data_IF_815377220985
#
_entry.id   IF_815377220985
#
_cell.length_a   1.000
_cell.length_b   1.000
_cell.length_c   1.000
_cell.angle_alpha   90.00
_cell.angle_beta   90.00
_cell.angle_gamma   90.00
#
_symmetry.space_group_name_H-M   'P 1'
#
loop_
_entity.id
_entity.type
_entity.pdbx_description
1 polymer ?
#
# COMPACT_ATOMS: atom_id res chain seq x y z
N UNK A 1 -39.62 -3.07 58.00
CA UNK A 1 -39.11 -4.18 57.54
C UNK A 1 -39.46 -4.41 55.62
N UNK A 2 -40.51 -3.11 55.53
CA UNK A 2 -40.88 -3.64 53.89
C UNK A 2 -40.52 -2.50 53.15
N UNK A 3 -39.79 -1.37 53.49
CA UNK A 3 -38.80 -0.60 52.85
C UNK A 3 -37.34 -1.07 52.14
N UNK A 4 -37.25 -2.05 53.63
CA UNK A 4 -35.60 -2.65 52.72
C UNK A 4 -35.68 -3.61 52.01
N UNK A 5 -36.54 -4.07 51.69
CA UNK A 5 -36.45 -5.20 50.89
C UNK A 5 -36.67 -4.48 49.94
N UNK A 6 -37.54 -3.59 49.73
CA UNK A 6 -38.01 -2.74 48.23
C UNK A 6 -36.64 -2.05 47.53
N UNK A 7 -35.73 -1.51 48.73
CA UNK A 7 -33.93 -1.12 48.43
C UNK A 7 -33.41 -1.92 47.90
N UNK A 8 -33.50 -3.10 48.49
CA UNK A 8 -32.40 -3.96 47.74
C UNK A 8 -32.96 -5.36 46.96
N UNK A 9 -34.35 -4.94 46.44
CA UNK A 9 -34.95 -4.81 44.49
C UNK A 9 -34.37 -4.23 44.14
N UNK A 10 -34.34 -3.12 43.97
CA UNK A 10 -33.83 -1.90 43.19
C UNK A 10 -32.44 -1.81 43.06
N UNK A 11 -31.79 -2.09 44.13
CA UNK A 11 -30.29 -2.44 43.90
C UNK A 11 -29.65 -3.70 43.15
N UNK A 12 -30.58 -4.63 43.17
CA UNK A 12 -30.06 -5.89 42.09
C UNK A 12 -30.62 -5.99 40.87
N UNK A 13 -31.99 -4.99 40.50
CA UNK A 13 -32.05 -4.98 39.26
C UNK A 13 -31.38 -3.56 38.36
N UNK A 14 -30.33 -2.69 38.93
CA UNK A 14 -29.45 -1.96 38.92
C UNK A 14 -28.00 -2.36 38.60
N UNK A 15 -27.64 -3.42 39.32
CA UNK A 15 -26.42 -3.94 38.55
C UNK A 15 -26.65 -4.74 37.75
N UNK A 16 -27.66 -5.83 37.77
CA UNK A 16 -27.98 -6.75 36.59
C UNK A 16 -28.29 -5.53 35.29
N UNK A 17 -28.54 -4.30 34.90
CA UNK A 17 -28.68 -3.71 33.75
C UNK A 17 -27.56 -3.41 34.13
N UNK A 18 -26.49 -2.61 34.54
CA UNK A 18 -24.91 -2.56 34.45
C UNK A 18 -24.38 -3.65 34.04
N UNK A 19 -24.25 -4.62 34.83
CA UNK A 19 -23.59 -5.87 33.94
C UNK A 19 -24.16 -6.24 32.62
N UNK A 20 -24.94 -5.67 32.57
CA UNK A 20 -25.56 -6.20 31.15
C UNK A 20 -25.22 -5.31 29.93
N UNK A 21 -24.60 -4.12 30.05
CA UNK A 21 -24.56 -2.73 29.27
C UNK A 21 -22.66 -3.21 29.49
N UNK A 22 -22.56 -3.42 30.38
CA UNK A 22 -20.63 -3.78 29.94
C UNK A 22 -20.60 -5.23 29.88
N UNK A 23 -21.06 -6.18 29.21
CA UNK A 23 -21.35 -6.92 28.32
C UNK A 23 -21.01 -7.07 26.95
N UNK A 24 -22.17 -5.99 26.70
CA UNK A 24 -22.33 -5.48 25.35
C UNK A 24 -20.62 -4.59 24.58
N UNK A 25 -20.42 -3.64 25.68
CA UNK A 25 -19.09 -3.17 24.94
C UNK A 25 -18.35 -3.81 24.54
N UNK A 26 -17.99 -5.20 24.93
CA UNK A 26 -16.80 -6.62 24.70
C UNK A 26 -16.58 -6.61 23.55
N UNK A 27 -17.68 -6.78 22.86
CA UNK A 27 -18.24 -7.64 21.39
C UNK A 27 -17.67 -6.48 20.37
N UNK A 28 -17.54 -5.35 20.00
CA UNK A 28 -17.00 -4.45 19.20
C UNK A 28 -15.68 -4.52 19.38
N UNK A 29 -14.97 -5.34 19.42
CA UNK A 29 -13.92 -5.40 18.76
C UNK A 29 -13.30 -6.04 17.53
N UNK A 30 -13.47 -5.31 16.56
CA UNK A 30 -13.62 -5.54 15.33
C UNK A 30 -12.34 -5.53 14.76
N UNK A 31 -11.38 -6.48 15.11
CA UNK A 31 -10.38 -6.86 15.03
C UNK A 31 -10.00 -6.78 13.08
N UNK A 32 -9.71 -5.77 12.71
CA UNK A 32 -9.91 -5.27 10.92
C UNK A 32 -7.65 -6.32 11.24
N UNK A 33 -7.53 -7.48 10.09
CA UNK A 33 -6.59 -7.77 10.10
C UNK A 33 -6.48 -6.97 8.72
N UNK A 34 -5.09 -6.81 9.13
CA UNK A 34 -3.98 -5.80 8.43
C UNK A 34 -2.71 -7.04 7.49
N UNK A 35 -2.69 -6.78 6.98
CA UNK A 35 -1.19 -7.53 5.97
C UNK A 35 -0.38 -6.28 5.87
N UNK A 36 0.89 -7.00 5.95
CA UNK A 36 1.90 -5.97 5.95
C UNK A 36 3.07 -6.76 5.02
N UNK A 37 3.89 -5.10 4.14
CA UNK A 37 3.98 -5.18 2.77
C UNK A 37 5.74 -5.47 3.17
N UNK A 38 6.37 -6.54 2.50
CA UNK A 38 7.69 -6.93 2.29
C UNK A 38 8.50 -6.46 1.68
N UNK A 39 9.71 -5.66 1.63
CA UNK A 39 10.40 -5.17 0.86
C UNK A 39 11.63 -6.39 0.41
N UNK A 40 11.64 -7.06 0.46
CA UNK A 40 12.81 -8.34 0.53
C UNK A 40 12.01 -9.31 -0.95
N UNK A 41 12.53 -7.85 -1.57
CA UNK A 41 11.77 -8.30 -3.24
C UNK A 41 12.87 -8.79 -4.00
N UNK A 42 12.70 -9.70 -5.47
CA UNK A 42 13.60 -10.52 -6.32
C UNK A 42 13.01 -9.45 -7.26
N UNK A 43 14.19 -8.88 -8.03
CA UNK A 43 15.36 -8.34 -7.65
C UNK A 43 15.56 -7.48 -6.34
N UNK A 44 16.38 -7.78 -5.60
CA UNK A 44 16.86 -6.69 -4.03
C UNK A 44 16.96 -5.42 -4.82
N UNK A 45 16.58 -4.59 -4.01
CA UNK A 45 16.85 -3.16 -4.37
C UNK A 45 17.79 -3.18 -4.22
N UNK A 46 19.24 -1.97 -4.47
CA UNK A 46 20.31 -1.43 -4.50
C UNK A 46 20.53 -1.18 -2.61
N UNK A 47 19.77 -0.29 -2.28
CA UNK A 47 19.69 0.19 -1.04
C UNK A 47 18.45 0.35 -0.28
N UNK A 48 18.17 -0.08 0.74
CA UNK A 48 17.10 -0.44 1.71
C UNK A 48 17.17 0.01 3.04
N UNK A 49 16.51 0.73 3.42
CA UNK A 49 16.78 1.72 5.15
C UNK A 49 15.45 1.52 5.72
N UNK A 50 15.15 0.46 6.58
CA UNK A 50 13.46 0.42 7.25
C UNK A 50 14.15 1.14 8.58
N UNK A 51 12.65 1.62 8.63
CA UNK A 51 12.67 3.05 10.26
C UNK A 51 12.13 1.93 10.83
N UNK A 52 12.18 1.30 11.90
CA UNK A 52 11.95 0.35 12.37
C UNK A 52 10.58 0.80 13.61
N UNK A 53 10.77 2.34 14.39
CA UNK A 53 9.88 2.88 14.86
C UNK A 53 9.05 4.05 14.57
N UNK A 54 9.08 3.87 12.81
CA UNK A 54 8.25 4.82 12.41
C UNK A 54 7.02 4.34 12.28
N UNK A 55 5.69 4.90 12.06
CA UNK A 55 4.25 4.58 11.94
C UNK A 55 4.35 4.20 10.13
N UNK A 56 4.00 2.75 9.87
CA UNK A 56 3.43 2.27 8.69
C UNK A 56 2.60 3.09 8.19
N UNK A 57 2.52 3.27 6.66
CA UNK A 57 1.60 3.65 5.76
C UNK A 57 0.83 2.80 6.11
N UNK A 58 -0.92 2.97 5.93
CA UNK A 58 -1.79 2.32 6.38
C UNK A 58 -2.44 2.27 4.44
N UNK A 59 -2.27 1.46 3.74
CA UNK A 59 -2.95 1.16 2.13
C UNK A 59 -4.23 0.61 2.42
N UNK A 60 -5.55 1.87 2.46
CA UNK A 60 -7.05 1.64 2.00
C UNK A 60 -7.65 2.01 1.09
N UNK A 61 -8.76 1.80 1.37
CA UNK A 61 -9.81 2.45 0.38
C UNK A 61 -9.57 4.07 -0.09
N UNK A 62 -9.70 4.93 0.92
CA UNK A 62 -9.65 6.22 0.88
C UNK A 62 -8.12 6.72 0.28
N UNK A 63 -7.08 6.39 -0.06
CA UNK A 63 -5.61 6.16 -0.57
C UNK A 63 -6.03 6.69 -1.99
N UNK A 64 -5.33 7.69 -2.29
CA UNK A 64 -5.38 8.44 -3.76
C UNK A 64 -4.14 8.19 -3.97
N UNK A 65 -3.66 7.95 -5.45
CA UNK A 65 -2.82 8.10 -6.25
C UNK A 65 -2.49 9.12 -7.13
N UNK A 66 -1.04 9.95 -7.04
CA UNK A 66 -1.48 11.79 -7.11
C UNK A 66 -0.23 11.52 -8.68
N UNK A 67 -0.47 12.35 -9.46
CA UNK A 67 1.10 12.44 -10.05
C UNK A 67 1.33 13.86 -10.80
N UNK A 68 1.92 14.34 -11.52
CA UNK A 68 2.20 15.47 -12.23
C UNK A 68 1.65 15.95 -13.11
N UNK A 69 0.66 17.19 -12.73
CA UNK A 69 -0.58 17.45 -13.83
C UNK A 69 -0.12 17.84 -15.11
N UNK A 70 -0.41 17.28 -16.38
CA UNK A 70 -0.25 17.98 -17.97
C UNK A 70 0.93 16.29 -18.02
N UNK A 71 1.10 15.44 -17.55
CA UNK A 71 2.10 14.37 -18.05
C UNK A 71 1.28 13.20 -17.94
N UNK A 72 1.29 12.98 -19.19
CA UNK A 72 0.19 11.89 -19.41
C UNK A 72 0.87 10.50 -19.34
N UNK A 73 2.09 10.46 -19.21
CA UNK A 73 3.23 8.99 -18.96
C UNK A 73 3.14 8.87 -17.67
N UNK A 74 3.04 10.24 -16.71
CA UNK A 74 2.95 9.93 -14.93
C UNK A 74 1.88 9.51 -15.04
N UNK A 75 0.51 9.95 -15.90
CA UNK A 75 -0.82 9.38 -15.55
C UNK A 75 -1.11 8.06 -16.04
N UNK A 76 -0.54 7.22 -16.70
CA UNK A 76 -0.63 6.05 -17.33
C UNK A 76 0.01 5.53 -16.21
N UNK A 77 1.11 5.29 -15.76
CA UNK A 77 2.21 4.91 -14.27
C UNK A 77 1.42 4.52 -13.17
N UNK A 78 0.22 6.11 -12.90
CA UNK A 78 -0.42 5.79 -11.75
C UNK A 78 -1.93 5.22 -12.19
N UNK A 79 -2.26 5.23 -13.14
CA UNK A 79 -3.47 4.11 -13.80
C UNK A 79 -2.85 2.32 -13.28
N UNK A 80 -1.73 2.22 -13.80
CA UNK A 80 -1.43 1.06 -13.89
C UNK A 80 -0.85 0.58 -12.21
N UNK A 81 -0.71 1.64 -11.54
CA UNK A 81 0.06 1.08 -10.07
C UNK A 81 -1.17 1.47 -9.28
N UNK A 82 -2.52 1.84 -9.85
CA UNK A 82 -4.04 1.21 -9.34
C UNK A 82 -4.83 0.23 -9.64
N UNK A 83 -4.54 0.05 -11.31
CA UNK A 83 -5.33 -1.76 -11.14
C UNK A 83 -4.09 -2.73 -10.64
N UNK A 84 -2.85 -2.74 -9.92
CA UNK A 84 -2.46 -3.65 -9.54
C UNK A 84 -2.46 -3.90 -8.23
N UNK A 85 -3.09 -2.59 -7.74
CA UNK A 85 -3.36 -2.60 -6.57
C UNK A 85 -4.79 -3.29 -5.76
N UNK A 86 -5.72 -3.03 -7.28
CA UNK A 86 -6.82 -3.77 -7.42
C UNK A 86 -6.99 -5.15 -7.47
N UNK A 87 -6.35 -5.70 -8.54
CA UNK A 87 -6.03 -6.98 -8.51
C UNK A 87 -5.16 -7.73 -7.55
N UNK A 88 -4.71 -6.95 -6.25
CA UNK A 88 -3.89 -7.47 -5.35
C UNK A 88 -4.54 -7.62 -4.13
N UNK A 89 -5.55 -6.63 -4.00
CA UNK A 89 -6.32 -6.05 -2.51
C UNK A 89 -7.58 -5.85 -2.68
N UNK A 90 -7.90 -5.93 -4.26
CA UNK A 90 -9.47 -5.68 -4.12
C UNK A 90 -9.84 -3.91 -4.16
N UNK A 91 -8.64 -3.02 -3.52
CA UNK A 91 -9.25 -2.09 -3.19
C UNK A 91 -8.86 -1.15 -4.65
N UNK A 92 -10.38 -0.33 -5.26
CA UNK A 92 -10.31 0.93 -5.96
C UNK A 92 -9.57 2.57 -5.68
N UNK A 93 -8.40 2.45 -5.81
CA UNK A 93 -7.66 3.97 -5.54
C UNK A 93 -8.43 5.01 -6.23
N UNK A 94 -8.48 5.76 -6.13
CA UNK A 94 -8.67 7.33 -7.11
C UNK A 94 -7.32 7.73 -7.46
N UNK A 95 -7.08 7.77 -8.59
CA UNK A 95 -6.36 8.53 -9.65
C UNK A 95 -6.47 10.15 -9.20
N UNK A 96 -5.38 10.95 -9.23
CA UNK A 96 -5.58 12.50 -9.56
C UNK A 96 -4.50 13.28 -10.13
N UNK A 97 -4.82 14.32 -10.60
CA UNK A 97 -3.40 15.23 -10.93
C UNK A 97 -3.19 15.95 -9.76
N UNK A 98 -2.27 16.42 -9.53
CA UNK A 98 -1.23 16.98 -8.36
C UNK A 98 -0.16 16.29 -7.65
N UNK A 99 0.72 16.81 -6.93
CA UNK A 99 1.53 16.16 -5.77
C UNK A 99 1.79 16.36 -4.63
N UNK A 100 0.46 17.29 -4.12
CA UNK A 100 0.37 17.54 -2.52
C UNK A 100 -0.77 16.98 -2.12
N UNK A 101 -0.58 16.49 -1.03
CA UNK A 101 -1.26 15.48 -0.12
C UNK A 101 -1.12 14.33 0.43
N UNK A 102 -2.06 13.81 1.37
CA UNK A 102 -1.87 12.52 1.96
C UNK A 102 -2.07 11.63 0.84
N UNK A 103 -1.41 10.48 0.29
CA UNK A 103 -1.27 9.23 -0.38
C UNK A 103 -0.17 8.48 -1.12
N UNK A 104 0.08 8.02 -2.50
CA UNK A 104 0.53 7.55 -3.01
C UNK A 104 1.10 8.69 -3.76
N UNK A 105 2.34 8.88 -4.42
CA UNK A 105 2.38 10.58 -4.99
C UNK A 105 3.56 10.04 -6.34
N UNK A 106 3.71 10.27 -7.41
CA UNK A 106 4.62 9.73 -8.56
C UNK A 106 4.69 11.27 -8.87
N UNK A 107 6.32 11.13 -8.74
CA UNK A 107 6.83 12.85 -9.31
C UNK A 107 8.22 12.09 -9.78
N UNK A 108 8.43 13.28 -10.86
CA UNK A 108 10.01 13.40 -11.80
C UNK A 108 10.66 14.12 -10.24
N UNK A 109 11.80 13.81 -10.78
CA UNK A 109 13.02 14.23 -9.40
C UNK A 109 13.79 13.58 -9.04
N UNK A 110 14.26 14.12 -8.21
CA UNK A 110 15.61 13.00 -7.49
C UNK A 110 16.69 13.00 -8.00
N UNK A 111 18.20 12.80 -7.05
CA UNK A 111 19.60 12.86 -7.58
C UNK A 111 20.07 11.17 -7.94
N UNK A 112 19.16 10.64 -8.32
CA UNK A 112 19.57 9.56 -9.09
C UNK A 112 20.53 9.93 -10.62
N UNK A 113 21.78 9.37 -10.66
CA UNK A 113 22.37 10.04 -11.95
C UNK A 113 21.96 8.98 -13.38
N UNK A 114 21.38 8.18 -12.98
CA UNK A 114 20.81 6.59 -13.86
C UNK A 114 19.56 6.91 -14.00
N UNK A 115 19.20 7.85 -15.49
CA UNK A 115 18.12 7.74 -15.81
C UNK A 115 17.04 6.99 -15.70
N UNK A 116 17.36 5.60 -15.53
CA UNK A 116 16.28 4.25 -15.33
C UNK A 116 16.21 4.01 -13.55
N UNK A 117 16.92 5.25 -12.63
CA UNK A 117 17.38 4.97 -11.01
C UNK A 117 15.61 5.52 -10.82
N UNK A 118 15.51 5.26 -9.16
CA UNK A 118 14.14 5.70 -8.46
C UNK A 118 14.20 5.77 -6.75
N UNK A 119 13.80 6.51 -6.09
CA UNK A 119 13.82 6.23 -4.90
C UNK A 119 12.30 6.48 -4.30
N UNK A 120 12.10 5.16 -3.83
CA UNK A 120 10.61 5.11 -2.88
C UNK A 120 10.97 5.26 -1.60
N UNK A 121 10.06 6.27 -1.22
CA UNK A 121 10.13 6.40 0.50
C UNK A 121 8.57 6.74 1.35
N UNK A 122 8.54 5.50 2.05
CA UNK A 122 7.32 5.38 2.52
C UNK A 122 7.17 5.89 4.33
N UNK A 123 6.24 7.08 4.34
CA UNK A 123 6.26 7.71 5.53
C UNK A 123 4.57 6.84 5.92
N UNK A 124 4.14 7.73 7.51
CA UNK A 124 3.05 7.35 7.84
C UNK A 124 1.69 8.05 7.52
N UNK A 125 2.11 9.49 6.38
CA UNK A 125 1.44 10.06 5.75
C UNK A 125 1.28 9.95 3.62
N UNK A 126 2.70 9.84 3.72
CA UNK A 126 2.34 9.51 1.90
C UNK A 126 3.55 7.98 1.79
N UNK A 127 3.55 7.78 0.54
CA UNK A 127 4.08 7.31 -0.28
C UNK A 127 4.77 7.87 -1.37
N UNK A 128 5.86 8.46 -1.72
CA UNK A 128 6.58 9.12 -2.30
C UNK A 128 7.71 8.02 -3.36
N UNK A 129 6.95 8.13 -4.74
CA UNK A 129 8.09 7.58 -5.63
C UNK A 129 8.93 8.59 -6.56
N UNK A 130 9.55 8.77 -6.60
CA UNK A 130 10.62 9.92 -7.45
C UNK A 130 11.30 9.10 -8.21
N UNK A 131 11.67 9.79 -9.83
CA UNK A 131 12.78 9.58 -10.47
C UNK A 131 13.09 10.45 -11.34
N UNK A 132 14.17 10.66 -11.97
CA UNK A 132 15.11 11.36 -13.03
C UNK A 132 14.15 11.41 -14.39
N UNK A 133 13.39 10.09 -14.64
CA UNK A 133 12.26 9.63 -15.45
C UNK A 133 11.12 8.98 -15.27
N UNK A 134 10.11 9.33 -16.41
CA UNK A 134 8.99 8.40 -15.99
C UNK A 134 9.60 6.77 -15.96
N UNK A 135 10.15 6.43 -16.39
CA UNK A 135 10.85 5.09 -16.70
C UNK A 135 11.16 4.66 -14.93
N UNK A 136 11.92 5.72 -14.70
CA UNK A 136 12.19 5.06 -12.89
C UNK A 136 11.70 5.18 -12.18
N UNK A 137 10.47 6.14 -12.36
CA UNK A 137 9.38 6.21 -11.19
C UNK A 137 8.48 4.80 -11.46
N UNK A 138 8.50 4.32 -13.13
CA UNK A 138 7.45 2.81 -13.21
C UNK A 138 8.53 1.64 -12.36
N UNK A 139 9.66 1.90 -12.22
CA UNK A 139 10.56 0.55 -11.64
C UNK A 139 10.08 0.64 -10.11
N UNK A 140 10.24 2.18 -9.40
CA UNK A 140 9.77 2.11 -8.57
C UNK A 140 8.29 1.61 -7.71
N UNK A 141 7.38 1.82 -9.10
CA UNK A 141 6.59 1.52 -8.80
C UNK A 141 6.52 -0.47 -8.60
N UNK A 142 6.74 -0.77 -10.05
CA UNK A 142 7.48 -2.11 -9.66
C UNK A 142 7.97 -3.27 -7.88
N UNK A 143 8.47 -2.02 -7.52
CA UNK A 143 9.17 -2.73 -6.36
C UNK A 143 7.91 -2.05 -5.24
N UNK A 144 7.67 -1.21 -5.53
CA UNK A 144 5.95 -1.13 -4.43
C UNK A 144 5.11 -1.54 -5.03
N UNK A 145 4.12 -2.56 -5.73
CA UNK A 145 3.28 -3.22 -6.47
C UNK A 145 4.32 -5.11 -5.95
N UNK A 146 5.50 -5.27 -6.03
CA UNK A 146 6.02 -6.47 -5.68
C UNK A 146 6.07 -7.12 -4.04
N UNK A 147 6.29 -5.67 -3.12
CA UNK A 147 6.30 -5.51 -1.84
C UNK A 147 4.80 -5.85 -1.17
N UNK A 148 3.75 -5.32 -2.03
CA UNK A 148 2.47 -5.38 -1.64
C UNK A 148 1.93 -7.42 -1.31
N UNK A 149 1.46 -7.92 -0.07
CA UNK A 149 1.19 -9.13 -0.81
C UNK A 149 -0.20 -9.23 -1.28
N UNK A 150 -0.38 -10.15 -2.02
CA UNK A 150 -2.22 -10.59 -2.10
C UNK A 150 -2.92 -10.70 -0.93
N UNK A 151 -4.07 -9.77 -0.79
CA UNK A 151 -4.54 -9.09 0.21
C UNK A 151 -6.21 -8.75 -0.02
N UNK A 152 -7.40 -9.80 -0.29
CA UNK A 152 -8.56 -9.08 -0.61
C UNK A 152 -9.01 -8.75 0.12
N UNK A 153 -9.56 -7.57 0.44
CA UNK A 153 -10.71 -6.96 1.42
C UNK A 153 -9.74 -6.44 2.35
N UNK A 154 -8.71 -6.58 3.04
CA UNK A 154 -7.94 -5.99 4.04
C UNK A 154 -6.75 -4.76 3.97
N UNK A 155 -6.60 -4.18 5.24
CA UNK A 155 -6.12 -3.12 4.30
C UNK A 155 -4.24 -3.27 4.89
N UNK A 156 -3.39 -2.85 4.12
CA UNK A 156 -1.91 -3.46 4.21
C UNK A 156 -1.20 -1.86 4.69
N UNK A 157 -0.42 -2.33 5.53
CA UNK A 157 0.35 -1.68 6.54
C UNK A 157 1.44 -1.61 5.23
N UNK A 158 2.31 -0.64 4.90
CA UNK A 158 3.71 -0.41 4.64
C UNK A 158 4.58 0.03 5.48
N UNK A 159 5.31 -0.60 5.80
CA UNK A 159 6.62 -0.31 7.12
C UNK A 159 7.24 1.02 6.42
N UNK A 160 7.63 2.35 7.02
CA UNK A 160 8.16 3.57 7.11
C UNK A 160 9.83 2.66 6.03
N UNK A 161 9.76 3.37 4.93
CA UNK A 161 11.35 2.91 4.12
C UNK A 161 12.33 4.06 3.62
N UNK A 162 12.79 4.20 3.04
CA UNK A 162 13.96 4.64 1.87
C UNK A 162 14.41 3.43 1.51
N UNK A 163 14.37 3.48 0.18
CA UNK A 163 14.81 2.66 -1.24
C UNK A 163 15.30 3.23 -2.09
N UNK A 164 16.48 3.55 -2.20
CA UNK A 164 17.42 3.87 -3.39
C UNK A 164 17.75 3.02 -4.13
N UNK A 165 17.08 2.85 -5.78
CA UNK A 165 17.69 1.28 -6.81
C UNK A 165 17.57 1.98 -8.37
N UNK A 166 18.17 1.53 -9.08
CA UNK A 166 19.04 1.17 -10.41
C UNK A 166 19.21 0.26 -10.80
N UNK A 167 18.75 0.36 -12.34
CA UNK A 167 19.61 -1.05 -12.74
C UNK A 167 21.31 -1.35 -13.56
N UNK A 168 21.56 -2.33 -12.70
CA UNK A 168 23.39 -2.49 -12.77
C UNK A 168 23.40 -2.75 -14.18
N UNK A 169 22.68 -3.45 -15.36
CA UNK A 169 23.22 -3.24 -16.44
C UNK A 169 22.19 -1.98 -17.41
N UNK A 170 22.51 -1.61 -18.54
CA UNK A 170 22.00 -0.95 -19.34
C UNK A 170 21.28 -1.76 -20.35
N UNK A 171 21.45 -2.37 -20.46
CA UNK A 171 20.85 -3.43 -21.75
C UNK A 171 20.63 -4.88 -20.98
N UNK A 172 19.00 -4.79 -21.13
CA UNK A 172 18.82 -5.95 -20.31
C UNK A 172 17.33 -6.73 -21.39
N UNK A 173 17.47 -7.87 -21.66
CA UNK A 173 16.78 -8.50 -22.92
C UNK A 173 16.11 -9.91 -22.53
N UNK A 174 15.12 -10.55 -23.27
CA UNK A 174 14.83 -11.61 -23.19
C UNK A 174 14.12 -12.58 -24.69
N UNK A 175 15.05 -13.28 -25.28
CA UNK A 175 14.29 -13.74 -26.26
C UNK A 175 12.97 -15.23 -25.95
N UNK A 176 12.55 -15.36 -26.80
CA UNK A 176 11.45 -15.82 -26.92
C UNK A 176 11.42 -16.76 -28.34
N UNK A 177 11.75 -17.95 -28.54
CA UNK A 177 11.90 -18.49 -29.44
C UNK A 177 10.40 -19.27 -29.61
N UNK A 178 9.96 -18.61 -30.75
CA UNK A 178 8.51 -19.52 -31.17
C UNK A 178 8.26 -19.93 -32.30
N UNK A 179 9.52 -20.61 -32.89
CA UNK A 179 9.62 -20.92 -34.26
C UNK A 179 9.43 -22.55 -34.57
N UNK A 180 10.13 -22.51 -32.82
CA UNK A 180 10.22 -24.89 -32.84
C UNK A 180 8.87 -24.89 -32.36
N UNK A 181 7.99 -24.22 -31.44
CA UNK A 181 6.67 -24.31 -30.85
C UNK A 181 6.08 -22.84 -31.10
N UNK A 182 5.22 -22.99 -31.71
CA UNK A 182 3.90 -21.68 -31.89
C UNK A 182 3.48 -21.89 -30.18
N UNK A 183 3.26 -20.57 -29.76
CA UNK A 183 3.12 -20.04 -28.95
C UNK A 183 2.20 -18.88 -29.21
N UNK A 184 0.51 -19.36 -29.14
CA UNK A 184 -0.16 -17.87 -29.01
C UNK A 184 -0.12 -16.85 -28.29
N UNK A 185 -0.28 -15.81 -28.26
CA UNK A 185 0.12 -14.18 -27.33
C UNK A 185 -0.49 -14.25 -26.26
N UNK A 186 -1.55 -15.56 -26.11
CA UNK A 186 -2.14 -15.25 -24.00
C UNK A 186 -1.23 -16.44 -23.92
N UNK A 187 -0.68 -17.15 -24.46
CA UNK A 187 0.30 -18.27 -23.39
C UNK A 187 1.73 -17.39 -23.30
N UNK A 188 2.20 -16.01 -24.00
CA UNK A 188 3.12 -15.53 -23.74
C UNK A 188 2.74 -14.98 -22.59
N UNK A 189 1.76 -13.82 -22.38
CA UNK A 189 1.56 -12.84 -21.64
C UNK A 189 1.01 -13.22 -20.25
#
# INVERSE_FOLDING_TARGET
>A
MILTNQLISIMKTLMGLAGLTMAGFMLLSCNTEVKEANYQIIPLPQEISVMDQAAPFILSNGTKIMYPEGNEKMQKNAEFLASYIKDLTGKSLAVQAGTDGKGIILQLGGNAENPEGYQLKVTSDQVVISGPTEAGVFYGIQTLRKSIPVAQGVDIALPAVEINDYPRFSYRGAMLDVSRHFFPVDSVK
#
